data_IF_596250917014
#
_entry.id   IF_596250917014
#
_cell.length_a   1.000
_cell.length_b   1.000
_cell.length_c   1.000
_cell.angle_alpha   90.00
_cell.angle_beta   90.00
_cell.angle_gamma   90.00
#
_symmetry.space_group_name_H-M   'P 1'
#
loop_
_entity.id
_entity.type
_entity.pdbx_description
1 polymer ?
#
# COMPACT_ATOMS: atom_id res chain seq x y z
N UNK A 1 -32.42 32.59 -61.15
CA UNK A 1 -31.76 32.88 -59.60
C UNK A 1 -31.85 31.83 -58.95
N UNK A 2 -30.79 31.78 -58.62
CA UNK A 2 -30.75 30.43 -57.36
C UNK A 2 -29.22 31.37 -56.34
N UNK A 3 -29.72 31.84 -55.40
CA UNK A 3 -28.54 32.38 -54.63
C UNK A 3 -28.35 31.42 -53.54
N UNK A 4 -26.40 31.89 -53.48
CA UNK A 4 -25.72 30.94 -52.98
C UNK A 4 -25.56 31.22 -51.16
N UNK A 5 -25.44 30.10 -50.17
CA UNK A 5 -25.33 30.50 -49.30
C UNK A 5 -24.39 29.33 -48.40
N UNK A 6 -22.89 29.48 -48.35
CA UNK A 6 -22.42 28.37 -47.84
C UNK A 6 -22.53 29.09 -46.62
N UNK A 7 -22.86 28.17 -45.04
CA UNK A 7 -22.44 28.75 -43.79
C UNK A 7 -21.16 27.59 -43.51
N UNK A 8 -20.25 28.85 -43.23
CA UNK A 8 -19.28 28.51 -42.63
C UNK A 8 -18.81 28.14 -41.65
N UNK A 9 -17.99 26.96 -41.43
CA UNK A 9 -17.53 26.08 -39.70
C UNK A 9 -16.49 27.19 -39.46
N UNK A 10 -16.39 26.74 -37.70
CA UNK A 10 -15.61 28.03 -36.81
C UNK A 10 -14.37 27.08 -36.99
N UNK A 11 -13.12 28.61 -36.75
CA UNK A 11 -11.72 27.82 -36.64
C UNK A 11 -11.47 27.36 -36.13
N UNK A 12 -10.81 26.29 -35.89
CA UNK A 12 -9.88 25.39 -35.27
C UNK A 12 -8.90 26.02 -34.84
N UNK A 13 -9.25 26.37 -32.96
CA UNK A 13 -8.15 27.11 -32.20
C UNK A 13 -6.48 26.10 -32.71
N UNK A 14 -5.81 26.55 -32.77
CA UNK A 14 -4.99 25.40 -33.08
C UNK A 14 -3.91 25.32 -31.78
N UNK A 15 -3.76 24.07 -31.03
CA UNK A 15 -2.87 23.62 -29.87
C UNK A 15 -1.18 24.07 -30.32
N UNK A 16 -1.15 24.99 -29.37
CA UNK A 16 0.68 25.27 -29.67
C UNK A 16 1.26 23.65 -29.92
N UNK A 17 1.48 23.26 -30.81
CA UNK A 17 2.35 21.94 -30.20
C UNK A 17 4.08 22.57 -30.44
N UNK A 18 4.22 22.53 -29.16
CA UNK A 18 5.78 22.79 -29.24
C UNK A 18 5.95 21.50 -28.30
N UNK A 19 7.33 20.34 -28.84
CA UNK A 19 7.93 19.66 -27.76
C UNK A 19 8.38 20.11 -26.60
N UNK A 20 8.01 19.30 -25.29
CA UNK A 20 9.23 19.29 -24.08
C UNK A 20 10.26 19.39 -24.76
N UNK A 21 11.21 20.81 -24.26
CA UNK A 21 12.52 20.91 -24.73
C UNK A 21 13.17 19.48 -23.75
N UNK A 22 13.85 18.90 -24.90
CA UNK A 22 14.72 17.55 -24.16
C UNK A 22 15.54 18.14 -23.74
N UNK A 23 16.20 17.72 -22.66
CA UNK A 23 17.67 17.87 -22.33
C UNK A 23 18.34 18.74 -20.91
N UNK A 24 17.34 18.72 -20.08
CA UNK A 24 18.53 18.28 -18.71
C UNK A 24 18.99 17.42 -18.46
N UNK A 25 20.49 16.98 -18.67
CA UNK A 25 20.67 15.82 -18.79
C UNK A 25 20.50 15.30 -17.02
N UNK A 26 20.20 14.41 -16.81
CA UNK A 26 19.73 13.85 -15.29
C UNK A 26 20.96 13.29 -14.89
N UNK A 27 21.82 14.31 -13.57
CA UNK A 27 23.14 13.76 -13.27
C UNK A 27 23.09 12.41 -13.01
N UNK A 28 24.68 11.92 -13.59
CA UNK A 28 24.40 10.56 -13.34
C UNK A 28 24.30 10.36 -11.88
N UNK A 29 23.53 9.22 -11.39
CA UNK A 29 23.85 8.72 -10.11
C UNK A 29 24.96 8.70 -9.13
N UNK A 30 25.25 9.18 -8.70
CA UNK A 30 26.64 9.38 -8.09
C UNK A 30 27.29 7.72 -7.26
N UNK A 31 28.33 7.65 -7.80
CA UNK A 31 28.88 6.16 -7.41
C UNK A 31 29.02 5.93 -5.47
N UNK A 32 29.63 7.52 -5.16
CA UNK A 32 29.28 7.26 -3.56
C UNK A 32 28.20 7.48 -3.26
N UNK A 33 27.02 8.33 -3.34
CA UNK A 33 25.56 8.08 -3.33
C UNK A 33 25.01 6.94 -3.33
N UNK A 34 25.35 6.07 -4.29
CA UNK A 34 25.13 4.83 -4.69
C UNK A 34 25.80 3.37 -3.93
N UNK A 35 26.90 3.71 -3.93
CA UNK A 35 27.58 3.09 -2.29
C UNK A 35 26.90 2.83 -1.11
N UNK A 36 27.16 4.20 -1.12
CA UNK A 36 26.34 4.76 0.59
C UNK A 36 24.82 3.82 0.80
N UNK A 37 23.76 4.20 -0.41
CA UNK A 37 23.07 3.17 -0.84
C UNK A 37 23.20 2.12 -0.48
N UNK A 38 24.28 1.34 -0.81
CA UNK A 38 23.95 -0.06 -0.84
C UNK A 38 24.66 -0.87 0.59
N UNK A 39 25.42 0.02 1.15
CA UNK A 39 25.67 -0.41 2.95
C UNK A 39 24.38 -0.08 4.06
N UNK A 40 23.64 -1.27 3.63
CA UNK A 40 22.53 -0.62 4.75
C UNK A 40 22.52 -1.26 6.36
N UNK A 41 22.76 0.26 6.56
CA UNK A 41 23.15 0.74 8.22
C UNK A 41 23.95 1.05 8.60
N UNK A 42 23.38 1.70 9.71
CA UNK A 42 24.84 2.51 10.52
C UNK A 42 25.41 1.93 11.40
N UNK A 43 26.80 1.92 11.38
CA UNK A 43 27.98 1.64 12.47
C UNK A 43 27.68 1.94 14.12
N UNK A 44 28.38 2.16 15.20
CA UNK A 44 28.06 2.54 16.00
C UNK A 44 28.18 3.69 16.33
N UNK A 45 27.11 4.22 17.38
CA UNK A 45 27.38 5.79 17.82
C UNK A 45 28.38 6.46 18.51
N UNK A 46 28.67 7.47 18.07
CA UNK A 46 30.23 7.98 19.26
C UNK A 46 29.21 8.57 20.28
N UNK A 47 30.35 7.91 21.54
CA UNK A 47 30.40 8.63 22.82
C UNK A 47 30.42 10.29 22.80
N UNK A 48 30.12 10.87 24.09
CA UNK A 48 28.70 10.36 25.00
C UNK A 48 27.48 10.00 24.20
N UNK A 49 26.85 9.38 24.52
CA UNK A 49 25.42 8.35 24.04
C UNK A 49 24.23 10.06 24.40
N UNK A 50 23.53 9.99 23.60
CA UNK A 50 22.11 10.97 23.69
C UNK A 50 21.69 10.00 24.73
N UNK A 51 20.83 11.52 25.66
CA UNK A 51 19.96 10.37 27.22
C UNK A 51 18.28 10.95 26.52
N UNK A 52 18.26 9.81 25.78
CA UNK A 52 16.79 9.59 24.81
C UNK A 52 16.07 8.29 25.53
N UNK A 53 14.76 8.26 26.14
CA UNK A 53 14.47 6.76 26.26
C UNK A 53 14.00 5.83 25.11
N UNK A 54 13.81 6.37 24.21
CA UNK A 54 13.99 5.84 22.41
C UNK A 54 14.49 5.47 22.09
N UNK A 55 15.93 5.38 22.41
CA UNK A 55 17.20 4.80 21.89
C UNK A 55 17.51 3.53 22.75
N UNK A 56 17.76 2.79 21.64
CA UNK A 56 17.99 1.18 22.12
C UNK A 56 19.81 0.94 22.13
N UNK A 57 20.47 0.96 23.55
CA UNK A 57 22.10 0.74 23.95
C UNK A 57 22.56 -0.23 23.72
N UNK A 58 21.70 -1.28 22.77
CA UNK A 58 22.24 -2.49 21.96
C UNK A 58 22.95 -1.53 20.80
N UNK A 59 22.20 -1.14 20.19
CA UNK A 59 21.89 -0.50 18.49
C UNK A 59 23.07 0.64 18.39
N UNK A 60 22.90 1.42 19.85
CA UNK A 60 24.06 2.62 19.69
C UNK A 60 25.73 2.15 20.08
N UNK A 61 25.50 0.94 20.97
CA UNK A 61 26.97 0.21 21.17
C UNK A 61 27.25 -0.40 19.62
N UNK A 62 26.60 -1.80 18.85
CA UNK A 62 26.83 -2.41 18.03
C UNK A 62 26.55 -1.70 16.42
N UNK A 63 26.10 -0.40 16.54
CA UNK A 63 25.13 -0.05 14.69
C UNK A 63 23.56 -0.65 14.63
N UNK A 64 23.25 -0.22 13.95
CA UNK A 64 21.83 -0.60 13.31
C UNK A 64 22.18 -0.86 12.04
N UNK A 65 21.67 -2.12 11.67
CA UNK A 65 21.42 -2.51 10.29
C UNK A 65 20.32 -3.20 9.71
N UNK A 66 19.09 -2.56 10.40
CA UNK A 66 17.90 -3.15 10.87
C UNK A 66 17.46 -1.85 9.12
N UNK A 67 16.39 -2.66 8.38
CA UNK A 67 16.04 -1.60 7.23
C UNK A 67 14.39 -0.86 7.72
N UNK A 68 15.19 0.73 8.44
CA UNK A 68 14.36 1.59 8.90
C UNK A 68 14.96 2.58 8.38
N UNK A 69 14.02 3.63 7.78
CA UNK A 69 14.14 4.93 7.64
C UNK A 69 15.27 5.95 8.56
N UNK A 70 16.31 6.54 8.01
CA UNK A 70 17.25 7.12 8.83
C UNK A 70 16.78 7.58 10.35
N UNK A 71 16.01 8.46 10.21
CA UNK A 71 15.32 9.36 11.63
C UNK A 71 14.91 7.91 12.51
N UNK A 72 14.95 6.71 12.25
CA UNK A 72 14.58 5.53 13.18
C UNK A 72 15.86 5.15 13.54
N UNK A 73 16.70 4.90 13.12
CA UNK A 73 18.26 4.71 13.37
C UNK A 73 18.20 4.66 14.72
N UNK A 74 18.87 3.69 15.59
CA UNK A 74 19.04 3.10 17.09
C UNK A 74 17.92 3.40 17.75
N UNK A 75 16.60 3.47 17.37
CA UNK A 75 15.56 3.74 18.05
C UNK A 75 15.09 2.20 18.06
N UNK A 76 14.76 1.92 20.03
CA UNK A 76 13.69 0.80 19.90
C UNK A 76 12.59 0.47 19.24
N UNK A 77 12.05 -0.80 18.70
CA UNK A 77 11.10 -0.61 18.04
C UNK A 77 9.49 -0.52 18.48
N UNK A 78 9.17 -0.32 20.04
CA UNK A 78 8.07 0.01 20.02
C UNK A 78 8.18 1.97 20.47
N UNK A 79 9.65 2.53 20.80
CA UNK A 79 9.41 3.91 19.97
C UNK A 79 9.05 3.71 18.32
N UNK A 80 9.23 3.20 17.48
CA UNK A 80 8.91 3.42 16.15
C UNK A 80 7.84 3.25 15.84
N UNK A 81 6.95 1.80 16.57
CA UNK A 81 5.72 1.66 16.89
C UNK A 81 4.71 3.11 17.25
N UNK A 82 5.43 3.45 18.12
CA UNK A 82 4.52 4.93 18.95
C UNK A 82 4.33 5.89 18.13
N UNK A 83 5.52 6.27 17.22
CA UNK A 83 5.71 6.93 16.67
C UNK A 83 4.78 6.96 15.37
N UNK A 84 4.60 6.25 14.60
CA UNK A 84 4.12 5.58 13.38
C UNK A 84 2.72 5.44 13.56
N UNK A 85 2.01 5.19 15.22
CA UNK A 85 0.67 5.28 15.67
C UNK A 85 0.04 6.26 15.49
N UNK A 86 0.92 7.76 15.98
CA UNK A 86 0.89 8.90 15.80
C UNK A 86 -0.08 8.90 14.59
N UNK A 87 0.37 8.41 13.62
CA UNK A 87 0.34 9.39 11.72
C UNK A 87 -0.49 7.92 10.83
N UNK A 88 -0.93 7.31 11.43
CA UNK A 88 -1.44 5.94 10.71
C UNK A 88 -2.53 6.55 9.60
N UNK A 89 -2.26 5.94 8.31
CA UNK A 89 -3.35 6.20 7.43
C UNK A 89 -5.02 5.89 7.64
N UNK A 90 -6.01 6.24 7.60
CA UNK A 90 -7.32 5.34 8.24
C UNK A 90 -7.48 4.12 7.13
N UNK A 91 -6.55 3.83 6.18
CA UNK A 91 -6.67 3.01 5.77
C UNK A 91 -6.54 1.42 6.41
N UNK A 92 -7.27 0.13 6.12
CA UNK A 92 -6.77 -1.18 6.53
C UNK A 92 -6.91 -2.28 5.39
N UNK A 93 -6.36 -3.08 5.63
CA UNK A 93 -5.92 -3.71 4.60
C UNK A 93 -6.52 -5.69 5.58
N UNK A 94 -7.22 -6.19 4.81
CA UNK A 94 -7.47 -7.96 4.78
C UNK A 94 -7.19 -8.46 4.21
N UNK A 95 -6.61 -9.97 4.39
CA UNK A 95 -6.48 -11.05 3.19
C UNK A 95 -6.78 -12.29 4.02
N UNK A 96 -7.52 -12.92 3.07
CA UNK A 96 -8.05 -14.72 3.40
C UNK A 96 -7.14 -15.06 2.74
N UNK A 97 -7.05 -16.24 4.15
CA UNK A 97 -5.70 -17.27 4.20
C UNK A 97 -6.74 -18.49 4.69
N UNK A 98 -6.69 -19.21 3.14
CA UNK A 98 -8.10 -20.21 3.40
C UNK A 98 -6.56 -21.84 3.14
N UNK A 99 -5.81 -21.24 1.99
CA UNK A 99 -4.82 -22.13 1.92
C UNK A 99 -3.28 -21.97 1.55
N UNK A 100 -3.23 -20.91 2.64
CA UNK A 100 -1.69 -20.75 3.01
C UNK A 100 -1.45 -19.55 1.82
N UNK A 101 -1.80 -18.69 1.54
CA UNK A 101 -1.35 -17.67 0.64
C UNK A 101 -0.22 -17.12 1.04
N UNK A 102 0.80 -16.88 -0.75
CA UNK A 102 2.03 -16.85 0.08
C UNK A 102 2.32 -15.11 -0.26
N UNK A 103 1.20 -14.51 -0.70
CA UNK A 103 1.40 -13.03 -0.80
C UNK A 103 1.30 -12.06 0.20
N UNK A 104 0.61 -12.87 1.51
CA UNK A 104 0.19 -11.96 2.98
C UNK A 104 1.69 -11.20 3.29
N UNK A 105 2.84 -11.96 3.20
CA UNK A 105 3.75 -11.07 3.41
C UNK A 105 4.02 -9.72 2.70
N UNK A 106 3.94 -10.05 1.45
CA UNK A 106 4.78 -8.76 0.90
C UNK A 106 3.00 -8.02 0.95
N UNK A 107 1.73 -8.29 0.86
CA UNK A 107 1.05 -6.87 1.22
C UNK A 107 1.15 -6.58 2.75
N UNK A 108 1.84 -7.34 3.70
CA UNK A 108 1.94 -6.52 5.11
C UNK A 108 3.30 -5.47 4.93
N UNK A 109 4.38 -6.04 4.08
CA UNK A 109 5.41 -5.15 3.97
C UNK A 109 5.21 -3.52 3.45
N UNK A 110 4.18 -4.18 1.90
CA UNK A 110 3.51 -2.59 0.96
C UNK A 110 1.94 -1.98 2.13
N UNK A 111 1.95 -2.68 3.05
CA UNK A 111 0.63 -2.03 4.06
C UNK A 111 1.80 -1.24 5.15
N UNK A 112 2.87 -1.71 6.05
CA UNK A 112 4.26 -0.70 6.34
C UNK A 112 4.43 0.14 5.92
N UNK A 113 4.62 0.11 4.41
CA UNK A 113 5.04 1.20 3.60
C UNK A 113 4.36 2.67 3.79
N UNK A 114 2.57 1.71 3.72
CA UNK A 114 1.71 3.00 3.71
C UNK A 114 1.16 3.39 4.98
N UNK A 115 2.21 3.32 6.16
CA UNK A 115 1.63 3.37 7.34
C UNK A 115 0.16 2.77 7.70
N UNK A 116 -0.32 2.00 7.11
CA UNK A 116 -1.75 1.96 7.76
C UNK A 116 -1.98 1.54 8.75
N UNK A 117 -3.12 1.85 9.09
CA UNK A 117 -3.95 1.30 10.41
C UNK A 117 -3.54 0.37 11.32
N UNK A 118 -3.89 -0.84 10.28
CA UNK A 118 -3.45 -2.63 10.34
C UNK A 118 -3.66 -3.21 9.69
N UNK A 119 -3.71 -4.21 9.36
CA UNK A 119 -3.51 -5.58 8.73
C UNK A 119 -4.74 -6.62 9.27
N UNK A 120 -5.31 -7.18 8.74
CA UNK A 120 -6.13 -8.21 8.86
C UNK A 120 -6.08 -10.10 8.35
N UNK A 121 -5.82 -10.80 9.00
CA UNK A 121 -5.90 -11.57 8.22
C UNK A 121 -7.03 -12.86 8.54
N UNK A 122 -7.39 -12.84 7.85
CA UNK A 122 -8.86 -14.04 7.84
C UNK A 122 -8.91 -15.42 7.80
N UNK A 123 -9.52 -15.92 8.67
CA UNK A 123 -9.13 -17.47 8.52
C UNK A 123 -7.85 -18.24 9.20
N UNK A 124 -7.01 -19.03 8.47
CA UNK A 124 -5.84 -19.59 9.28
C UNK A 124 -5.15 -18.42 9.80
N UNK A 125 -5.20 -18.72 11.20
CA UNK A 125 -3.66 -17.67 11.82
C UNK A 125 -2.83 -17.84 11.30
N UNK A 126 -1.76 -18.53 10.89
CA UNK A 126 -0.41 -19.02 10.36
C UNK A 126 0.03 -18.42 8.99
N UNK A 127 0.31 -17.40 8.82
CA UNK A 127 1.22 -16.95 7.18
C UNK A 127 2.32 -17.40 7.27
N UNK A 128 2.71 -16.79 6.19
CA UNK A 128 4.18 -17.06 5.27
C UNK A 128 4.83 -15.46 6.10
N UNK A 129 5.47 -15.11 7.09
CA UNK A 129 6.08 -13.67 7.38
C UNK A 129 7.42 -13.76 6.41
N UNK A 130 8.04 -14.77 5.46
CA UNK A 130 9.52 -14.62 4.56
C UNK A 130 9.34 -13.27 3.83
N UNK A 131 7.99 -12.86 3.21
CA UNK A 131 7.55 -11.86 2.31
C UNK A 131 7.24 -10.59 2.60
N UNK A 132 7.31 -10.86 4.39
CA UNK A 132 6.86 -9.16 5.12
C UNK A 132 8.74 -8.52 5.33
N UNK A 133 9.66 -9.15 5.65
CA UNK A 133 11.14 -8.96 5.54
C UNK A 133 10.93 -8.05 7.22
N UNK A 134 10.43 -8.97 7.81
CA UNK A 134 10.45 -8.25 9.38
C UNK A 134 9.21 -6.92 9.54
N UNK A 135 8.99 -6.44 8.60
CA UNK A 135 8.50 -4.98 8.51
C UNK A 135 6.67 -5.75 9.19
N UNK A 136 5.89 -6.71 9.48
CA UNK A 136 4.82 -6.95 10.49
C UNK A 136 5.31 -6.84 11.73
N UNK A 137 6.63 -6.35 12.76
CA UNK A 137 6.81 -5.97 13.69
C UNK A 137 6.32 -4.46 13.96
N UNK A 138 6.37 -3.75 12.53
CA UNK A 138 5.93 -2.37 12.77
C UNK A 138 4.60 -1.69 12.40
N UNK A 139 3.69 -2.32 12.72
CA UNK A 139 2.53 -2.39 12.52
C UNK A 139 1.44 -3.04 13.20
N UNK A 140 0.05 -3.03 13.37
CA UNK A 140 -1.06 -3.46 13.82
C UNK A 140 -1.32 -5.01 12.66
N UNK A 141 -1.33 -6.44 13.09
CA UNK A 141 -1.48 -7.09 12.60
C UNK A 141 -2.91 -8.19 13.34
N UNK A 142 -3.97 -7.84 12.88
CA UNK A 142 -5.24 -8.87 13.33
C UNK A 142 -5.19 -10.09 12.98
N UNK A 143 -5.76 -11.33 13.93
CA UNK A 143 -6.12 -12.35 13.26
C UNK A 143 -7.60 -12.63 13.68
N UNK A 144 -8.73 -12.82 12.59
CA UNK A 144 -9.68 -13.18 12.32
C UNK A 144 -10.01 -13.98 12.23
N UNK A 145 -10.97 -15.16 12.63
CA UNK A 145 -11.31 -16.84 12.41
C UNK A 145 -11.97 -16.72 11.40
N UNK A 146 -12.93 -15.88 10.69
CA UNK A 146 -14.40 -15.76 10.15
C UNK A 146 -14.32 -14.59 9.65
N UNK A 147 -15.20 -14.53 8.60
CA UNK A 147 -15.60 -13.24 7.79
C UNK A 147 -16.16 -12.35 8.56
N UNK A 148 -17.73 -13.29 9.15
CA UNK A 148 -18.30 -12.36 10.55
C UNK A 148 -17.27 -11.60 11.85
N UNK A 149 -16.27 -12.15 11.88
CA UNK A 149 -15.46 -11.79 13.25
C UNK A 149 -14.97 -10.65 12.66
N UNK A 150 -14.48 -10.63 11.28
CA UNK A 150 -13.82 -9.46 10.53
C UNK A 150 -14.93 -8.09 10.44
N UNK A 151 -15.71 -8.40 10.08
CA UNK A 151 -16.97 -7.67 9.63
C UNK A 151 -17.89 -6.51 11.27
N UNK A 152 -17.84 -7.78 12.14
CA UNK A 152 -18.14 -6.99 13.62
C UNK A 152 -16.89 -5.82 13.88
N UNK A 153 -15.55 -6.63 14.13
CA UNK A 153 -14.64 -5.56 14.08
C UNK A 153 -14.47 -4.28 13.32
N UNK A 154 -14.52 -4.48 12.27
CA UNK A 154 -14.43 -3.60 11.12
C UNK A 154 -15.99 -2.22 11.34
N UNK A 155 -17.30 -2.90 11.97
CA UNK A 155 -18.18 -1.90 11.96
C UNK A 155 -17.84 -1.27 12.93
N UNK A 156 -17.86 -2.10 14.36
CA UNK A 156 -16.66 -1.30 15.72
C UNK A 156 -16.04 -0.41 15.56
N UNK A 157 -15.04 -0.34 13.87
CA UNK A 157 -14.21 0.94 13.54
C UNK A 157 -14.40 1.45 12.97
N UNK A 158 -15.46 1.80 12.46
CA UNK A 158 -16.26 2.76 11.57
C UNK A 158 -15.69 2.62 9.84
N UNK A 159 -14.98 1.34 9.79
CA UNK A 159 -14.23 1.04 8.95
C UNK A 159 -15.31 0.33 7.53
N UNK A 160 -15.23 0.73 6.39
CA UNK A 160 -16.06 0.17 4.82
C UNK A 160 -15.28 -1.04 4.70
N UNK A 161 -15.28 -2.39 4.17
CA UNK A 161 -15.33 -2.90 3.73
C UNK A 161 -15.53 -3.10 2.11
N UNK A 162 -13.78 -2.81 1.03
CA UNK A 162 -14.10 -2.89 0.00
C UNK A 162 -13.35 -3.94 -0.98
N UNK A 163 -14.06 -4.91 -1.35
CA UNK A 163 -13.53 -6.27 -1.91
C UNK A 163 -12.68 -5.86 -3.58
N UNK A 164 -11.76 -6.26 -3.59
CA UNK A 164 -10.29 -6.35 -4.78
C UNK A 164 -10.49 -7.54 -5.42
N UNK A 165 -11.59 -7.40 -6.28
CA UNK A 165 -11.89 -8.50 -7.54
C UNK A 165 -12.19 -8.67 -8.84
N UNK A 166 -12.01 -9.43 -10.01
CA UNK A 166 -12.25 -9.70 -10.48
C UNK A 166 -14.05 -10.27 -11.23
N UNK A 167 -14.52 -10.27 -10.09
CA UNK A 167 -15.86 -11.39 -9.56
C UNK A 167 -17.31 -10.10 -10.49
N UNK A 168 -18.08 -11.08 -11.06
CA UNK A 168 -19.12 -9.89 -11.75
C UNK A 168 -20.03 -9.03 -11.16
N UNK A 169 -19.64 -8.03 -11.82
CA UNK A 169 -20.47 -6.59 -10.39
C UNK A 169 -18.96 -5.68 -10.02
N UNK A 170 -18.32 -5.83 -9.76
CA UNK A 170 -16.81 -4.95 -9.68
C UNK A 170 -16.75 -4.02 -11.06
N UNK A 171 -16.79 -3.03 -10.04
CA UNK A 171 -16.49 -1.83 -10.96
C UNK A 171 -14.82 -1.34 -10.96
N UNK A 172 -14.64 -0.64 -12.18
CA UNK A 172 -12.92 -0.42 -12.58
C UNK A 172 -12.79 0.77 -11.32
N UNK A 173 -11.30 0.24 -10.90
CA UNK A 173 -10.59 0.56 -10.00
C UNK A 173 -10.20 2.17 -9.99
N UNK A 174 -9.79 2.43 -11.74
CA UNK A 174 -8.97 3.73 -11.70
C UNK A 174 -10.57 4.75 -11.99
N UNK A 175 -12.03 4.32 -11.69
CA UNK A 175 -12.71 5.80 -11.43
C UNK A 175 -13.66 5.53 -10.70
N UNK A 176 -13.15 4.20 -9.58
CA UNK A 176 -13.96 4.50 -8.70
C UNK A 176 -13.24 5.21 -7.34
N UNK A 177 -14.12 5.86 -6.88
CA UNK A 177 -13.76 6.47 -5.26
C UNK A 177 -14.10 5.48 -4.16
N UNK A 178 -12.86 5.50 -3.81
CA UNK A 178 -12.87 4.99 -2.03
C UNK A 178 -13.04 5.68 -0.97
N UNK A 179 -13.47 4.82 0.26
CA UNK A 179 -13.72 5.62 1.41
C UNK A 179 -12.50 5.93 1.93
N UNK A 180 -12.34 7.27 2.85
CA UNK A 180 -11.10 7.22 3.44
C UNK A 180 -10.93 6.53 4.72
N UNK A 181 -11.92 5.98 5.29
CA UNK A 181 -11.94 4.45 6.36
C UNK A 181 -12.05 3.23 5.66
N UNK A 182 -11.42 2.94 4.50
CA UNK A 182 -11.79 1.77 3.77
C UNK A 182 -11.02 0.50 4.74
N UNK A 183 -11.57 -0.37 4.52
CA UNK A 183 -10.90 -2.19 4.65
C UNK A 183 -10.60 -2.44 2.96
N UNK A 184 -9.27 -2.24 2.42
CA UNK A 184 -9.65 -3.38 1.33
C UNK A 184 -9.01 -4.24 1.76
N UNK A 185 -10.04 -5.82 0.88
CA UNK A 185 -10.17 -6.99 1.11
C UNK A 185 -9.91 -7.70 -0.14
N UNK A 186 -8.62 -8.65 -0.28
CA UNK A 186 -7.85 -9.71 -0.90
C UNK A 186 -8.33 -11.14 -0.59
N UNK A 187 -8.70 -11.77 -1.69
CA UNK A 187 -8.88 -13.46 -1.59
C UNK A 187 -7.55 -13.79 -1.26
N UNK A 188 -8.05 -15.14 -1.11
CA UNK A 188 -6.78 -16.47 -1.26
C UNK A 188 -6.37 -16.66 -2.83
N UNK A 189 -5.18 -16.66 -2.69
CA UNK A 189 -4.73 -16.94 -4.18
C UNK A 189 -5.35 -18.38 -4.85
N UNK A 190 -5.64 -17.98 -6.24
CA UNK A 190 -6.97 -19.14 -6.97
C UNK A 190 -8.15 -18.56 -6.93
N UNK A 191 -9.13 -19.16 -6.08
CA UNK A 191 -10.72 -18.81 -5.98
C UNK A 191 -11.12 -17.21 -5.73
N UNK A 192 -9.80 -16.50 -5.35
CA UNK A 192 -10.33 -14.87 -5.05
C UNK A 192 -11.37 -14.90 -3.91
N UNK A 193 -12.10 -13.78 -3.54
CA UNK A 193 -12.98 -13.62 -2.37
C UNK A 193 -14.26 -14.81 -2.63
N UNK A 194 -14.63 -15.46 -1.39
CA UNK A 194 -15.33 -15.83 -1.30
C UNK A 194 -17.21 -15.23 -1.03
N UNK A 195 -17.84 -15.85 -1.57
CA UNK A 195 -19.20 -15.40 -1.14
C UNK A 195 -19.32 -14.57 0.04
N UNK A 196 -19.20 -15.28 0.77
CA UNK A 196 -19.46 -14.66 2.60
C UNK A 196 -18.84 -13.26 2.61
N UNK A 197 -17.44 -13.26 1.91
CA UNK A 197 -16.44 -11.88 2.14
C UNK A 197 -17.56 -10.97 0.81
N UNK A 198 -18.00 -11.52 -0.59
CA UNK A 198 -18.28 -10.42 -1.12
C UNK A 198 -19.43 -9.74 -0.66
N UNK A 199 -20.82 -10.45 0.07
CA UNK A 199 -21.56 -10.23 1.18
C UNK A 199 -21.24 -9.06 2.18
N UNK A 200 -20.02 -8.90 2.91
CA UNK A 200 -19.85 -7.97 3.49
C UNK A 200 -19.04 -6.63 3.10
N UNK A 201 -18.66 -6.59 2.12
CA UNK A 201 -18.18 -5.66 1.22
C UNK A 201 -19.30 -4.72 1.06
N UNK A 202 -19.38 -3.21 0.83
CA UNK A 202 -19.60 -2.37 0.66
C UNK A 202 -20.14 -2.64 -1.34
N UNK A 203 -18.85 -2.49 -1.71
CA UNK A 203 -18.95 -2.68 -2.95
C UNK A 203 -17.45 -3.63 -3.24
N UNK A 204 -17.13 -4.30 -4.38
CA UNK A 204 -16.46 -4.68 -5.32
C UNK A 204 -15.58 -3.63 -6.36
N UNK A 205 -13.93 -3.90 -6.59
CA UNK A 205 -13.02 -3.01 -7.57
C UNK A 205 -12.79 -3.83 -8.03
N UNK A 206 -12.16 -4.03 -9.35
CA UNK A 206 -11.52 -4.72 -10.34
C UNK A 206 -10.51 -3.76 -10.67
N UNK A 207 -8.99 -3.96 -11.07
CA UNK A 207 -7.89 -3.43 -11.47
C UNK A 207 -8.19 -3.54 -12.66
N UNK A 208 -8.65 -2.74 -14.00
CA UNK A 208 -8.95 -2.95 -15.61
C UNK A 208 -7.13 -3.77 -16.38
N UNK A 209 -7.53 -4.73 -16.97
CA UNK A 209 -6.40 -5.36 -16.94
C UNK A 209 -6.59 -5.76 -18.81
N UNK A 210 -5.38 -5.82 -19.53
CA UNK A 210 -5.87 -5.63 -21.11
C UNK A 210 -4.45 -7.05 -21.56
N UNK A 211 -4.63 -7.74 -20.66
CA UNK A 211 -3.68 -9.12 -21.06
C UNK A 211 -4.50 -10.11 -20.88
N UNK A 212 -3.77 -11.62 -21.12
CA UNK A 212 -4.71 -12.67 -21.33
C UNK A 212 -4.64 -13.72 -20.46
N UNK A 213 -4.34 -13.09 -19.38
CA UNK A 213 -4.59 -14.06 -17.67
C UNK A 213 -5.45 -13.23 -17.76
N UNK A 214 -6.02 -14.35 -16.39
CA UNK A 214 -7.07 -13.66 -15.96
C UNK A 214 -7.23 -13.16 -14.35
N UNK A 215 -6.55 -13.07 -13.98
CA UNK A 215 -5.59 -12.41 -12.64
C UNK A 215 -4.82 -12.02 -12.75
N UNK A 216 -4.24 -10.71 -11.85
CA UNK A 216 -3.12 -10.31 -11.28
C UNK A 216 -2.43 -10.51 -10.12
N UNK A 217 -1.81 -10.86 -9.89
CA UNK A 217 -0.79 -11.25 -8.30
C UNK A 217 -1.25 -10.39 -7.75
N UNK A 218 -1.77 -11.03 -6.23
CA UNK A 218 -2.80 -10.47 -5.12
C UNK A 218 -2.00 -9.43 -4.72
N UNK A 219 -0.55 -9.56 -4.40
CA UNK A 219 0.36 -8.95 -3.80
C UNK A 219 0.63 -7.45 -4.61
N UNK A 220 0.60 -7.43 -6.12
CA UNK A 220 0.27 -6.36 -6.67
C UNK A 220 -0.68 -5.58 -6.89
N UNK A 221 -2.20 -6.66 -6.97
CA UNK A 221 -3.51 -6.20 -6.63
C UNK A 221 -3.44 -5.02 -5.57
N UNK A 222 -2.96 -5.45 -3.92
CA UNK A 222 -2.62 -4.71 -3.21
C UNK A 222 -2.33 -3.60 -3.00
N UNK A 223 -1.21 -3.60 -3.74
CA UNK A 223 -0.26 -2.43 -4.12
C UNK A 223 -0.92 -1.41 -5.20
N UNK A 224 -1.19 -1.68 -6.11
CA UNK A 224 -2.06 -0.82 -6.82
C UNK A 224 -3.35 -0.05 -6.17
N UNK A 225 -4.22 -0.86 -5.31
CA UNK A 225 -5.37 -0.59 -4.85
C UNK A 225 -5.21 0.76 -3.85
N UNK A 226 -4.24 0.30 -2.68
CA UNK A 226 -3.44 1.12 -1.51
C UNK A 226 -3.37 2.64 -2.61
N UNK A 227 -2.02 2.45 -3.63
CA UNK A 227 -1.79 3.77 -4.40
C UNK A 227 -2.73 4.35 -4.31
N UNK A 228 -3.85 3.93 -5.79
CA UNK A 228 -5.34 4.32 -5.53
C UNK A 228 -5.89 5.25 -4.91
N UNK A 229 -5.83 4.53 -3.43
CA UNK A 229 -6.57 4.98 -2.47
C UNK A 229 -5.69 6.15 -1.44
N UNK A 230 -4.50 6.15 -1.50
CA UNK A 230 -3.53 7.29 -1.09
C UNK A 230 -3.67 8.45 -1.92
N UNK A 231 -3.76 8.45 -3.58
CA UNK A 231 -3.94 9.74 -4.34
C UNK A 231 -5.30 10.83 -3.77
N UNK A 232 -6.23 9.83 -3.28
CA UNK A 232 -6.91 10.49 -2.86
C UNK A 232 -6.76 11.41 -1.28
N UNK A 233 -6.56 10.40 -0.08
CA UNK A 233 -6.66 10.82 0.83
C UNK A 233 -5.36 10.23 1.54
N UNK A 234 -3.78 10.03 1.21
CA UNK A 234 -2.99 10.28 1.77
C UNK A 234 -2.36 11.41 2.08
N UNK A 235 -1.61 12.45 3.09
CA UNK A 235 -1.58 13.35 3.41
C UNK A 235 -0.08 14.11 1.81
N UNK A 236 -0.14 15.13 1.22
CA UNK A 236 1.15 15.77 0.34
C UNK A 236 1.80 16.26 1.44
#
# INVERSE_FOLDING_TARGET
>A
MADDSASAAPPHQGVPSEPPTAGAERPPLDEDTMARAVEHGVGPHPQPWPDDPRLDPELLAGGDRRNVVDRYRYWRLEAIVADLDATRLPLRIAIQNWEHDFNIGSIVRTANAFNVTGVHVVGRRRWNRRGAMVTDRYLQVHHHPDVADLAGFLAAHGSVPVGVDNLPGAVPLETAELPEHACLVFGSEGPGLTDEMVEVCDRLVAITQYGSTRSINAGAAAAIAMYHWALRWAPR
#
